data_IF_316183487590
#
_entry.id   IF_316183487590
#
_cell.length_a   1.000
_cell.length_b   1.000
_cell.length_c   1.000
_cell.angle_alpha   90.00
_cell.angle_beta   90.00
_cell.angle_gamma   90.00
#
_symmetry.space_group_name_H-M   'P 1'
#
loop_
_entity.id
_entity.type
_entity.pdbx_description
1 polymer ?
#
# COMPACT_ATOMS: atom_id res chain seq x y z
N UNK A 1 -8.22 -2.99 5.75
CA UNK A 1 -6.64 -1.72 5.18
C UNK A 1 -6.82 -0.86 6.40
N UNK A 2 -6.14 -0.27 7.04
CA UNK A 2 -5.75 0.58 7.83
C UNK A 2 -6.02 1.89 7.40
N UNK A 3 -5.97 3.12 8.02
CA UNK A 3 -5.91 4.72 7.54
C UNK A 3 -4.76 5.05 6.63
N UNK A 4 -3.70 4.43 6.67
CA UNK A 4 -2.50 4.85 5.66
C UNK A 4 -2.63 4.30 4.18
N UNK A 5 -3.30 3.43 4.36
CA UNK A 5 -3.89 2.89 3.08
C UNK A 5 -4.97 3.93 2.42
N UNK A 6 -5.67 3.71 2.73
CA UNK A 6 -6.62 4.87 2.05
C UNK A 6 -5.94 5.98 1.56
N UNK A 7 -4.72 6.73 2.09
CA UNK A 7 -4.34 7.84 1.92
C UNK A 7 -3.76 7.64 0.41
N UNK A 8 -3.00 6.18 -0.15
CA UNK A 8 -2.69 5.97 -1.72
C UNK A 8 -3.72 5.99 -2.88
N UNK A 9 -4.95 6.19 -2.58
CA UNK A 9 -6.09 5.94 -3.59
C UNK A 9 -6.44 7.45 -3.16
N UNK A 10 -6.26 8.45 -2.77
CA UNK A 10 -6.49 9.30 -2.35
C UNK A 10 -6.34 10.63 -4.19
N UNK A 11 -4.79 10.53 -4.52
CA UNK A 11 -4.63 10.81 -5.50
C UNK A 11 -4.67 10.25 -6.68
N UNK A 12 -5.59 9.08 -7.47
CA UNK A 12 -5.12 8.93 -7.92
C UNK A 12 -6.80 9.01 -9.17
N UNK A 13 -6.80 10.00 -10.13
CA UNK A 13 -7.65 10.26 -11.36
C UNK A 13 -8.75 8.57 -11.20
N UNK A 14 -9.85 8.86 -11.64
CA UNK A 14 -10.92 7.56 -11.90
C UNK A 14 -10.83 6.77 -11.09
N UNK A 15 -10.93 6.82 -9.81
CA UNK A 15 -11.20 6.46 -8.35
C UNK A 15 -12.30 7.01 -7.47
N UNK A 16 -13.12 6.21 -7.76
CA UNK A 16 -14.46 6.43 -6.77
C UNK A 16 -14.59 5.64 -5.46
N UNK A 17 -14.85 5.92 -4.54
CA UNK A 17 -14.46 4.98 -3.04
C UNK A 17 -15.51 5.83 -2.11
N UNK A 18 -15.74 4.41 -1.26
CA UNK A 18 -16.27 4.64 -0.41
C UNK A 18 -15.64 4.17 1.47
N UNK A 19 -16.15 4.71 1.89
CA UNK A 19 -15.04 3.71 3.13
C UNK A 19 -15.84 3.64 3.99
N UNK A 20 -15.81 2.66 5.31
CA UNK A 20 -16.65 2.39 5.80
C UNK A 20 -16.87 4.18 7.09
N UNK A 21 -17.32 4.62 8.25
CA UNK A 21 -17.42 5.15 8.70
C UNK A 21 -17.08 4.96 10.18
N UNK A 22 -15.75 5.39 10.65
CA UNK A 22 -15.83 5.16 12.26
C UNK A 22 -16.65 5.69 13.50
N UNK A 23 -17.58 7.13 12.60
CA UNK A 23 -18.63 7.58 13.25
C UNK A 23 -19.89 6.56 13.82
N UNK A 24 -20.39 6.22 12.91
CA UNK A 24 -21.06 5.19 12.97
C UNK A 24 -21.32 4.02 12.70
N UNK A 25 -19.83 3.56 12.39
CA UNK A 25 -19.68 1.71 12.70
C UNK A 25 -19.52 1.53 14.00
N UNK A 26 -20.38 0.98 15.10
CA UNK A 26 -20.08 0.22 15.92
C UNK A 26 -19.28 -1.10 15.94
N UNK A 27 -18.25 -1.20 17.14
CA UNK A 27 -17.71 -1.93 16.94
C UNK A 27 -18.04 -3.43 18.03
N UNK A 28 -18.91 -3.88 17.27
CA UNK A 28 -19.32 -5.11 18.08
C UNK A 28 -18.29 -5.94 18.79
N UNK A 29 -19.08 -6.45 20.20
CA UNK A 29 -18.46 -6.83 21.13
C UNK A 29 -16.97 -5.73 21.84
N UNK A 30 -16.64 -4.49 21.67
CA UNK A 30 -16.25 -3.63 21.42
C UNK A 30 -15.11 -3.54 21.13
N UNK A 31 -14.75 -4.80 20.39
CA UNK A 31 -13.56 -4.87 19.81
C UNK A 31 -13.21 -4.13 18.27
N UNK A 32 -11.62 -3.54 17.84
CA UNK A 32 -11.31 -3.29 16.76
C UNK A 32 -10.15 -3.86 16.94
N UNK A 33 -10.10 -4.52 14.71
CA UNK A 33 -8.92 -4.88 14.07
C UNK A 33 -8.05 -4.27 14.07
N UNK A 34 -6.76 -4.53 14.25
CA UNK A 34 -5.41 -3.50 14.01
C UNK A 34 -4.18 -4.48 12.60
N UNK A 35 -3.70 -3.59 12.30
CA UNK A 35 -2.58 -4.69 11.57
C UNK A 35 -1.16 -3.92 12.41
N UNK A 36 -0.61 -5.20 12.62
CA UNK A 36 0.51 -4.88 13.51
C UNK A 36 2.04 -5.31 11.97
N UNK A 37 2.49 -4.18 11.93
CA UNK A 37 3.94 -3.84 10.56
C UNK A 37 4.41 -5.75 10.94
N UNK A 38 5.39 -5.74 9.70
CA UNK A 38 6.46 -7.02 9.98
C UNK A 38 7.30 -6.43 10.52
N UNK A 39 7.90 -5.53 10.83
CA UNK A 39 9.05 -5.10 11.23
C UNK A 39 8.81 -5.64 13.50
N UNK A 40 7.73 -5.45 13.76
CA UNK A 40 6.82 -5.43 14.95
C UNK A 40 7.12 -6.92 15.44
N UNK A 41 6.01 -7.41 14.16
CA UNK A 41 5.87 -9.05 14.26
C UNK A 41 6.81 -10.12 14.31
N UNK A 42 8.01 -9.40 14.17
CA UNK A 42 9.55 -10.28 14.58
C UNK A 42 10.08 -10.23 15.02
N UNK A 43 9.42 -9.29 16.50
CA UNK A 43 10.25 -8.93 17.40
C UNK A 43 9.40 -9.04 18.74
N UNK A 44 9.57 -10.15 19.29
CA UNK A 44 8.36 -10.79 20.46
C UNK A 44 8.25 -9.45 21.43
N UNK A 45 9.39 -8.82 21.90
CA UNK A 45 9.55 -7.72 22.75
C UNK A 45 8.74 -6.45 22.45
N UNK A 46 9.11 -6.05 20.92
CA UNK A 46 8.10 -4.93 20.23
C UNK A 46 6.50 -5.12 19.90
N UNK A 47 6.37 -6.55 20.14
CA UNK A 47 5.16 -6.90 19.54
C UNK A 47 4.26 -7.48 20.53
N UNK A 48 4.94 -7.71 22.35
CA UNK A 48 4.06 -7.44 23.61
C UNK A 48 3.47 -6.16 24.02
N UNK A 49 4.88 -4.79 23.52
CA UNK A 49 4.40 -3.37 23.58
C UNK A 49 3.29 -3.17 22.66
N UNK A 50 3.29 -3.15 21.76
CA UNK A 50 2.82 -2.96 20.56
C UNK A 50 0.69 -3.70 21.04
N UNK A 51 0.99 -4.76 21.60
CA UNK A 51 0.08 -5.46 21.52
C UNK A 51 -1.06 -4.72 23.24
N UNK A 52 -0.02 -4.50 24.26
CA UNK A 52 -0.24 -3.87 25.25
C UNK A 52 -1.00 -2.45 24.68
N UNK A 53 -0.23 -1.64 24.14
CA UNK A 53 -0.55 -0.26 23.72
C UNK A 53 -2.13 -0.55 22.73
N UNK A 54 -2.50 -1.26 22.09
CA UNK A 54 -3.84 -1.41 21.55
C UNK A 54 -4.89 -1.92 22.21
N UNK A 55 -4.64 -2.68 23.21
CA UNK A 55 -5.13 -3.14 24.50
C UNK A 55 -5.82 -2.03 25.37
N UNK A 56 -4.85 -1.48 25.61
CA UNK A 56 -4.92 0.00 26.00
C UNK A 56 -6.05 1.25 25.95
N UNK A 57 -5.82 1.44 24.59
CA UNK A 57 -6.54 2.20 23.38
C UNK A 57 -7.59 1.69 23.47
N UNK A 58 -7.81 0.43 23.44
CA UNK A 58 -9.75 -0.40 23.39
C UNK A 58 -10.13 0.04 24.29
N UNK A 59 -9.53 -0.51 26.03
CA UNK A 59 -10.54 -0.22 27.38
C UNK A 59 -10.40 0.93 27.15
N UNK A 60 -9.60 2.15 26.96
CA UNK A 60 -9.97 3.77 26.58
C UNK A 60 -11.49 4.45 26.16
N UNK A 61 -11.36 3.59 24.95
CA UNK A 61 -12.74 3.73 23.83
C UNK A 61 -13.76 3.08 24.67
N UNK A 62 -13.73 1.97 25.18
CA UNK A 62 -14.92 1.18 26.03
C UNK A 62 -15.10 2.23 27.15
N UNK A 63 -14.48 2.81 27.78
CA UNK A 63 -14.64 3.19 29.09
C UNK A 63 -15.62 5.17 28.57
N UNK A 64 -15.13 5.44 26.89
CA UNK A 64 -15.45 6.73 27.05
C UNK A 64 -17.05 6.53 26.50
N UNK A 65 -17.13 5.57 25.61
CA UNK A 65 -18.61 5.07 25.24
C UNK A 65 -19.42 4.87 26.55
N UNK A 66 -18.67 4.59 27.58
CA UNK A 66 -19.79 3.52 28.48
C UNK A 66 -20.23 5.33 29.34
N UNK A 67 -19.24 5.84 29.61
CA UNK A 67 -19.49 7.52 29.83
C UNK A 67 -20.58 8.05 28.91
N UNK A 68 -20.92 8.01 27.96
CA UNK A 68 -21.98 8.11 27.13
C UNK A 68 -21.30 9.78 26.21
N UNK A 69 -20.14 9.43 25.96
CA UNK A 69 -19.41 10.50 25.08
C UNK A 69 -19.77 9.69 23.35
N UNK A 70 -20.28 10.65 22.74
CA UNK A 70 -20.36 10.55 21.59
C UNK A 70 -18.84 9.71 20.38
N UNK A 71 -19.70 8.55 19.94
CA UNK A 71 -18.69 7.51 18.89
C UNK A 71 -18.12 8.18 17.72
N UNK A 72 -18.12 9.77 17.32
CA UNK A 72 -17.42 10.53 16.83
C UNK A 72 -16.33 11.46 17.39
N UNK A 73 -16.35 11.75 18.96
CA UNK A 73 -15.54 12.10 19.34
C UNK A 73 -14.46 11.14 19.92
N UNK A 74 -14.82 10.16 20.53
CA UNK A 74 -14.18 8.77 21.11
C UNK A 74 -13.14 8.23 19.83
N UNK A 75 -14.07 8.09 18.60
CA UNK A 75 -13.11 7.44 17.45
C UNK A 75 -11.51 8.20 17.46
N UNK A 76 -11.55 9.47 18.18
CA UNK A 76 -10.14 10.18 17.61
C UNK A 76 -9.23 9.28 18.58
N UNK A 77 -9.40 8.45 19.45
CA UNK A 77 -8.09 7.85 20.14
C UNK A 77 -8.11 6.18 19.21
N UNK A 78 -8.84 6.60 18.13
CA UNK A 78 -8.41 4.92 17.40
C UNK A 78 -7.21 5.34 16.51
N UNK A 79 -6.21 4.18 16.66
CA UNK A 79 -4.45 4.04 16.13
C UNK A 79 -4.93 4.47 14.55
N UNK A 80 -3.88 4.41 13.95
CA UNK A 80 -3.19 4.51 12.66
C UNK A 80 -3.84 3.22 11.67
N UNK A 81 -3.37 1.91 12.64
CA UNK A 81 -3.69 1.01 12.24
C UNK A 81 -4.52 0.28 12.80
N UNK A 82 -5.75 0.79 12.64
CA UNK A 82 -6.93 0.83 12.97
C UNK A 82 -7.58 0.03 11.29
N UNK A 83 -8.31 -1.21 11.45
CA UNK A 83 -8.97 -1.66 10.08
C UNK A 83 -10.30 -0.92 9.83
N UNK A 84 -9.89 -0.73 8.74
CA UNK A 84 -11.34 -0.50 7.66
C UNK A 84 -11.34 -0.75 6.38
N UNK A 85 -12.67 -0.93 6.47
CA UNK A 85 -13.41 -1.17 5.09
C UNK A 85 -13.32 0.14 3.78
N UNK A 86 -13.01 -0.03 2.49
CA UNK A 86 -12.76 0.37 2.02
C UNK A 86 -13.81 -0.20 0.14
N UNK A 87 -14.76 -0.02 -0.01
CA UNK A 87 -15.24 -0.07 -1.41
C UNK A 87 -14.63 0.88 -2.73
N UNK A 88 -13.45 -0.18 -3.55
CA UNK A 88 -13.52 0.78 -4.55
C UNK A 88 -14.08 0.53 -6.13
N UNK A 89 -14.32 1.16 -6.98
CA UNK A 89 -14.82 1.51 -8.07
C UNK A 89 -13.37 1.84 -8.61
N UNK A 90 -12.53 2.00 -9.87
CA UNK A 90 -11.49 1.59 -10.41
C UNK A 90 -11.81 1.67 -11.89
N UNK A 91 -11.43 2.65 -12.86
CA UNK A 91 -11.32 2.44 -13.87
C UNK A 91 -9.71 1.92 -14.49
N UNK A 92 -9.86 0.82 -15.53
CA UNK A 92 -8.60 0.23 -15.57
C UNK A 92 -7.00 1.01 -15.75
N UNK A 93 -7.21 2.03 -16.70
CA UNK A 93 -5.93 3.27 -16.41
C UNK A 93 -5.45 3.43 -15.10
N UNK A 94 -6.55 3.97 -14.27
CA UNK A 94 -5.95 4.00 -13.17
C UNK A 94 -5.43 2.92 -11.87
N UNK A 95 -6.32 1.89 -12.83
CA UNK A 95 -5.64 0.40 -11.74
C UNK A 95 -4.37 0.47 -12.22
N UNK A 96 -4.01 0.02 -13.37
CA UNK A 96 -2.73 0.20 -14.27
C UNK A 96 -1.74 1.28 -13.34
N UNK A 97 -2.41 2.56 -13.19
CA UNK A 97 -1.50 3.58 -12.59
C UNK A 97 -1.22 3.24 -11.24
N UNK A 98 -1.77 2.48 -10.25
CA UNK A 98 -1.60 2.03 -8.90
C UNK A 98 -0.59 0.81 -8.75
N UNK A 99 -0.81 -0.10 -10.02
CA UNK A 99 0.39 -0.85 -9.62
C UNK A 99 1.67 -0.25 -10.27
N UNK A 100 1.94 0.61 -11.56
CA UNK A 100 3.06 1.46 -11.18
C UNK A 100 3.69 1.97 -9.94
N UNK A 101 2.88 2.51 -9.03
CA UNK A 101 3.37 3.19 -7.95
C UNK A 101 3.60 2.49 -6.51
N UNK A 102 2.55 1.40 -6.59
CA UNK A 102 2.05 0.38 -5.24
C UNK A 102 2.93 -0.50 -5.46
N UNK A 103 3.29 -0.98 -6.37
CA UNK A 103 4.15 -2.41 -5.96
C UNK A 103 5.67 -1.85 -6.01
N UNK A 104 5.94 -0.92 -6.42
CA UNK A 104 7.60 -0.45 -5.89
C UNK A 104 8.21 -0.62 -4.37
N UNK A 105 9.14 -0.91 -4.25
CA UNK A 105 9.79 -1.01 -2.66
C UNK A 105 9.33 0.25 -1.86
N UNK A 106 9.67 1.58 -2.44
CA UNK A 106 9.24 2.80 -1.36
C UNK A 106 7.71 2.80 -1.23
N UNK A 107 6.55 1.93 -2.00
CA UNK A 107 5.30 1.57 -1.02
C UNK A 107 5.34 1.17 -0.20
N UNK A 108 4.77 1.00 1.01
CA UNK A 108 3.92 0.68 2.58
C UNK A 108 4.06 -0.96 2.03
N UNK A 109 4.67 -1.85 2.96
CA UNK A 109 4.63 -3.08 2.73
C UNK A 109 3.21 -4.01 2.59
N UNK A 110 2.38 -3.25 3.31
CA UNK A 110 0.70 -3.56 3.59
C UNK A 110 -0.03 -3.40 2.29
N UNK A 111 0.29 -2.59 1.79
CA UNK A 111 -0.28 -1.84 0.37
C UNK A 111 0.88 -2.75 -1.13
N UNK A 112 1.80 -3.24 -0.84
CA UNK A 112 2.29 -3.70 -1.81
C UNK A 112 2.00 -5.28 -1.35
N UNK A 113 1.17 -5.73 -0.64
CA UNK A 113 0.92 -7.55 -0.74
C UNK A 113 -0.58 -6.80 -1.11
N UNK A 114 -1.45 -5.83 -0.69
CA UNK A 114 -2.82 -5.88 -1.13
C UNK A 114 -2.12 -5.72 -2.79
N UNK A 115 -1.46 -5.27 -3.27
CA UNK A 115 -1.41 -4.89 -4.82
C UNK A 115 -1.14 -6.39 -5.26
N UNK A 116 -0.25 -7.43 -4.76
CA UNK A 116 0.15 -8.80 -5.07
C UNK A 116 -1.14 -9.48 -5.04
N UNK A 117 -2.11 -9.40 -3.63
CA UNK A 117 -3.23 -10.27 -3.78
C UNK A 117 -4.23 -9.66 -4.94
N UNK A 118 -4.39 -8.50 -5.03
CA UNK A 118 -5.84 -7.83 -6.53
C UNK A 118 -4.73 -8.19 -7.47
N UNK A 119 -3.43 -8.71 -7.98
CA UNK A 119 -3.28 -8.95 -9.00
C UNK A 119 -3.49 -10.40 -9.39
N UNK A 120 -3.40 -11.30 -8.15
CA UNK A 120 -3.41 -12.74 -8.02
C UNK A 120 -5.40 -12.68 -8.53
N UNK A 121 -5.97 -12.23 -7.69
CA UNK A 121 -7.51 -12.21 -7.75
C UNK A 121 -8.13 -11.87 -9.24
N UNK A 122 -7.39 -10.82 -10.40
CA UNK A 122 -7.21 -10.44 -11.01
C UNK A 122 -7.31 -11.25 -12.88
N UNK A 123 -6.14 -11.91 -11.97
CA UNK A 123 -5.49 -12.97 -12.89
C UNK A 123 -5.82 -13.99 -13.29
N UNK A 124 -6.53 -14.59 -12.92
CA UNK A 124 -7.64 -15.62 -12.59
C UNK A 124 -9.09 -15.29 -12.73
N UNK A 125 -9.53 -14.16 -13.16
CA UNK A 125 -10.79 -13.80 -13.85
C UNK A 125 -10.77 -14.84 -14.96
N UNK A 126 -10.53 -13.70 -16.03
CA UNK A 126 -10.20 -14.52 -17.20
C UNK A 126 -8.87 -14.26 -17.78
N UNK A 127 -9.41 -14.44 -19.26
CA UNK A 127 -7.43 -14.48 -20.29
C UNK A 127 -7.43 -12.93 -20.28
N UNK A 128 -8.12 -11.90 -20.34
CA UNK A 128 -8.39 -10.98 -20.80
C UNK A 128 -7.25 -9.86 -19.85
N UNK A 129 -7.91 -10.66 -18.47
CA UNK A 129 -7.44 -10.13 -17.11
C UNK A 129 -5.76 -10.82 -17.32
N UNK A 130 -5.73 -11.79 -17.41
CA UNK A 130 -4.70 -11.95 -17.31
C UNK A 130 -3.62 -11.08 -18.27
N UNK A 131 -4.45 -11.69 -19.76
CA UNK A 131 -3.12 -10.41 -20.58
C UNK A 131 -3.11 -8.90 -20.10
N UNK A 132 -3.66 -8.63 -19.59
CA UNK A 132 -3.36 -6.90 -18.63
C UNK A 132 -2.36 -6.96 -17.53
N UNK A 133 -2.91 -8.23 -17.09
CA UNK A 133 -1.79 -8.29 -16.02
C UNK A 133 -0.09 -8.47 -16.12
N UNK A 134 0.17 -9.50 -17.46
CA UNK A 134 1.33 -9.64 -17.73
C UNK A 134 1.57 -8.44 -18.73
N UNK A 135 0.82 -7.82 -19.02
CA UNK A 135 1.43 -6.74 -19.91
C UNK A 135 1.26 -5.22 -19.21
N UNK A 136 0.32 -4.57 -18.66
CA UNK A 136 -0.12 -3.22 -18.53
C UNK A 136 0.09 -3.07 -17.18
N UNK A 137 -0.09 -3.87 -15.80
CA UNK A 137 -0.20 -3.59 -14.48
C UNK A 137 1.40 -4.31 -14.37
N UNK A 138 2.47 -3.33 -14.60
CA UNK A 138 3.70 -3.46 -13.89
C UNK A 138 4.03 -2.24 -13.37
N UNK A 139 4.91 -2.80 -12.34
CA UNK A 139 5.65 -1.13 -11.82
C UNK A 139 6.39 -0.53 -13.02
N UNK A 140 6.91 0.70 -12.17
CA UNK A 140 7.07 1.78 -13.56
C UNK A 140 8.26 1.62 -14.15
N UNK A 141 9.26 1.23 -12.82
CA UNK A 141 10.97 0.82 -13.84
C UNK A 141 10.77 -0.38 -14.54
N UNK A 142 9.98 -1.61 -14.49
CA UNK A 142 9.83 -2.41 -15.19
C UNK A 142 9.38 -1.80 -16.84
N UNK A 143 8.39 -1.59 -16.82
CA UNK A 143 8.02 -0.72 -18.53
C UNK A 143 9.17 0.18 -18.86
N UNK A 144 9.66 1.51 -18.29
CA UNK A 144 11.30 2.07 -18.26
C UNK A 144 12.48 1.08 -18.64
N UNK A 145 12.88 0.10 -18.12
CA UNK A 145 13.64 -0.44 -17.66
C UNK A 145 14.66 -0.32 -17.48
N UNK A 146 14.38 1.14 -16.35
CA UNK A 146 15.21 1.59 -15.41
C UNK A 146 14.50 2.02 -14.00
N UNK A 147 15.22 2.50 -13.11
CA UNK A 147 14.89 3.41 -11.75
C UNK A 147 14.69 4.47 -12.05
N UNK A 148 13.41 5.14 -11.99
CA UNK A 148 13.54 6.90 -11.97
C UNK A 148 13.54 7.51 -10.06
N UNK A 149 13.64 6.43 -9.49
CA UNK A 149 14.11 6.89 -8.24
C UNK A 149 15.56 7.37 -7.54
N UNK A 150 15.28 8.37 -6.64
CA UNK A 150 16.15 8.47 -6.51
C UNK A 150 17.25 8.00 -5.58
N UNK A 151 17.08 6.56 -5.60
CA UNK A 151 18.05 5.64 -4.59
C UNK A 151 17.12 4.01 -5.44
N UNK A 152 17.80 3.16 -6.22
CA UNK A 152 17.63 2.55 -6.70
C UNK A 152 17.37 1.04 -5.92
N UNK A 153 16.14 0.27 -5.58
CA UNK A 153 16.27 -0.64 -5.01
C UNK A 153 17.17 -1.86 -5.92
N UNK A 154 17.69 -1.84 -6.97
CA UNK A 154 18.77 -2.73 -7.45
C UNK A 154 17.51 -3.92 -8.44
N UNK A 155 15.83 -3.57 -8.25
CA UNK A 155 15.70 -4.53 -9.81
C UNK A 155 15.54 -3.98 -10.26
N UNK A 156 15.92 -3.13 -11.21
CA UNK A 156 16.45 -2.36 -12.32
C UNK A 156 17.93 -0.98 -12.00
N UNK A 157 18.80 -1.12 -13.26
CA UNK A 157 19.59 0.45 -12.74
C UNK A 157 18.82 1.60 -12.69
N UNK A 158 19.73 2.11 -12.07
CA UNK A 158 19.37 3.54 -11.82
C UNK A 158 19.47 4.35 -12.81
N UNK A 159 18.84 5.45 -13.02
CA UNK A 159 19.14 5.92 -14.24
C UNK A 159 20.59 7.02 -14.36
N UNK A 160 21.10 7.31 -13.33
CA UNK A 160 22.56 8.01 -13.53
C UNK A 160 23.34 6.32 -14.10
N UNK A 161 23.28 5.08 -14.19
CA UNK A 161 23.79 4.41 -14.42
C UNK A 161 23.58 4.17 -16.37
N UNK A 162 22.33 4.23 -16.41
CA UNK A 162 22.00 4.01 -17.65
C UNK A 162 22.68 5.61 -18.63
N UNK A 163 22.86 6.46 -18.29
CA UNK A 163 23.38 8.02 -18.31
C UNK A 163 25.24 7.55 -18.84
N UNK A 164 25.31 6.65 -18.15
CA UNK A 164 27.14 6.53 -17.72
C UNK A 164 26.93 5.62 -18.91
N UNK A 165 26.52 4.59 -19.03
CA UNK A 165 26.18 3.69 -20.47
C UNK A 165 26.45 3.94 -21.41
N UNK A 166 25.52 5.45 -21.07
CA UNK A 166 24.86 5.32 -23.21
C UNK A 166 25.97 6.81 -23.28
N UNK A 167 26.91 7.63 -22.59
CA UNK A 167 28.17 8.34 -22.36
C UNK A 167 29.47 7.20 -22.74
N UNK A 168 29.71 6.41 -22.23
CA UNK A 168 30.47 5.64 -22.80
C UNK A 168 30.28 5.10 -24.00
N UNK A 169 29.04 4.37 -24.53
CA UNK A 169 29.02 3.76 -25.82
C UNK A 169 29.06 4.68 -26.95
N UNK A 170 28.80 6.11 -26.40
CA UNK A 170 29.08 7.09 -27.51
C UNK A 170 30.34 7.41 -27.88
N UNK A 171 31.05 7.38 -26.60
CA UNK A 171 32.48 7.66 -26.10
C UNK A 171 33.16 6.78 -27.18
N UNK A 172 32.51 5.67 -27.29
CA UNK A 172 33.68 4.58 -28.16
C UNK A 172 32.73 3.99 -29.61
N UNK A 173 32.10 4.40 -29.55
CA UNK A 173 31.83 4.78 -31.67
C UNK A 173 30.95 3.42 -31.35
N UNK A 174 29.92 3.16 -30.61
CA UNK A 174 28.81 1.96 -30.48
C UNK A 174 29.73 0.56 -30.12
N UNK A 175 31.22 0.34 -29.60
CA UNK A 175 31.68 -0.71 -29.22
C UNK A 175 30.96 -1.59 -27.82
N UNK A 176 29.88 -2.23 -28.03
CA UNK A 176 29.66 -3.40 -26.72
C UNK A 176 31.22 -3.66 -25.97
N UNK A 177 31.16 -3.16 -24.64
CA UNK A 177 31.79 -3.82 -23.90
C UNK A 177 30.95 -5.43 -23.29
N UNK A 178 31.91 -6.51 -23.66
CA UNK A 178 32.02 -7.89 -23.70
C UNK A 178 32.58 -8.36 -22.02
#
# INVERSE_FOLDING_TARGET
MRKQGYKGYTHIIGVSRVQASTRYIKYDDLKFGYYIPNSINRNEEAKVIYDDCMSYILDSYNKLISLGIKQQDVANILPLGHHTTIVCKINIRALSHMFEVRECTRAYEEFRKLMKELRKALYELDEDWAYLCDNYFKVKCEKMLYCAERESCGRFPAKSELELALQYYKANKGKIIT
#
